data_IF_064547304465
#
_entry.id   IF_064547304465
#
_cell.length_a   1.000
_cell.length_b   1.000
_cell.length_c   1.000
_cell.angle_alpha   90.00
_cell.angle_beta   90.00
_cell.angle_gamma   90.00
#
_symmetry.space_group_name_H-M   'P 1'
#
loop_
_entity.id
_entity.type
_entity.pdbx_description
1 polymer ?
#
# COMPACT_ATOMS: atom_id res chain seq x y z
N UNK A 1 3.43 52.28 30.65
CA UNK A 1 4.64 51.63 29.99
C UNK A 1 3.85 49.81 30.27
N UNK A 2 3.55 49.66 28.70
CA UNK A 2 4.04 48.35 28.36
C UNK A 2 4.16 46.96 28.51
N UNK A 3 2.85 46.11 27.89
CA UNK A 3 2.94 45.33 26.83
C UNK A 3 3.09 43.99 27.57
N UNK A 4 2.20 43.19 27.51
CA UNK A 4 1.63 41.71 26.89
C UNK A 4 2.46 40.66 27.33
N UNK A 5 2.09 39.98 27.54
CA UNK A 5 2.51 38.18 27.51
C UNK A 5 2.08 37.29 28.39
N UNK A 6 0.45 36.99 27.61
CA UNK A 6 0.41 35.67 28.09
C UNK A 6 -0.40 34.60 26.77
N UNK A 7 -0.84 35.59 25.89
CA UNK A 7 -1.09 35.32 24.75
C UNK A 7 -0.04 33.88 24.27
N UNK A 8 0.98 34.10 24.10
CA UNK A 8 2.29 33.46 23.27
C UNK A 8 2.16 32.12 24.09
N UNK A 9 1.97 31.67 25.11
CA UNK A 9 2.67 30.30 25.94
C UNK A 9 1.38 29.86 25.36
N UNK A 10 -0.05 29.72 25.36
CA UNK A 10 -1.00 28.84 24.39
C UNK A 10 -1.00 28.37 23.43
N UNK A 11 -0.16 29.25 21.81
CA UNK A 11 0.20 29.09 20.95
C UNK A 11 0.88 28.27 20.67
N UNK A 12 1.78 28.20 21.40
CA UNK A 12 3.54 27.38 21.56
C UNK A 12 3.41 25.85 22.06
N UNK A 13 1.66 25.82 22.60
CA UNK A 13 1.64 24.36 22.90
C UNK A 13 0.95 23.90 21.81
N UNK A 14 -0.18 24.48 21.15
CA UNK A 14 -0.86 23.98 19.88
C UNK A 14 -0.10 23.77 18.49
N UNK A 15 0.62 24.31 18.48
CA UNK A 15 1.62 24.10 17.05
C UNK A 15 2.43 23.73 17.54
N UNK A 16 3.47 22.51 18.54
CA UNK A 16 3.82 21.20 18.67
C UNK A 16 3.28 19.96 18.63
N UNK A 17 2.04 19.48 18.34
CA UNK A 17 1.27 18.50 18.50
C UNK A 17 0.87 18.45 16.47
N UNK A 18 1.11 18.94 15.88
CA UNK A 18 1.26 18.89 14.44
C UNK A 18 2.36 18.95 13.37
N UNK A 19 3.49 18.27 13.84
CA UNK A 19 4.40 17.72 13.55
C UNK A 19 3.73 16.34 12.64
N UNK A 20 2.87 16.66 11.75
CA UNK A 20 2.76 15.97 11.07
C UNK A 20 4.26 14.37 11.15
N UNK A 21 4.27 13.48 11.67
CA UNK A 21 5.06 12.68 10.92
C UNK A 21 4.54 12.25 9.80
N UNK A 22 5.43 12.86 8.97
CA UNK A 22 5.40 12.96 7.26
C UNK A 22 6.23 11.50 7.08
N UNK A 23 5.53 10.46 7.93
CA UNK A 23 6.22 8.95 6.72
C UNK A 23 6.89 9.22 5.68
N UNK A 24 8.08 9.21 5.65
CA UNK A 24 8.66 9.24 4.14
C UNK A 24 8.10 8.21 3.32
N UNK A 25 7.15 8.70 2.21
CA UNK A 25 6.35 8.33 1.29
C UNK A 25 7.45 7.60 0.48
N UNK A 26 7.59 6.45 0.90
CA UNK A 26 8.80 5.89 0.14
C UNK A 26 7.98 4.82 -1.17
N UNK A 27 6.80 5.38 -1.28
CA UNK A 27 6.15 4.56 -2.85
C UNK A 27 6.92 5.01 -4.53
N UNK A 28 6.77 3.98 -4.75
CA UNK A 28 8.09 4.25 -6.13
C UNK A 28 7.84 2.86 -6.92
N UNK A 29 8.04 3.63 -8.24
CA UNK A 29 8.01 2.44 -9.30
C UNK A 29 9.61 1.95 -9.50
N UNK A 30 9.60 0.15 -9.63
CA UNK A 30 10.71 -0.59 -9.94
C UNK A 30 10.57 -1.10 -11.20
N UNK A 31 11.48 -0.63 -12.00
CA UNK A 31 11.64 -0.75 -13.59
C UNK A 31 12.60 -2.21 -13.66
N UNK A 32 12.04 -3.13 -14.39
CA UNK A 32 12.32 -4.40 -14.82
C UNK A 32 12.97 -4.72 -16.24
N UNK A 33 12.68 -3.67 -17.12
CA UNK A 33 12.68 -3.90 -18.27
C UNK A 33 11.53 -2.94 -19.12
N UNK A 34 11.47 -2.81 -20.38
CA UNK A 34 10.66 -2.25 -21.35
C UNK A 34 8.85 -2.33 -21.03
N UNK A 35 8.69 -3.84 -20.23
CA UNK A 35 7.29 -3.43 -20.09
C UNK A 35 7.13 -5.06 -18.76
N UNK A 36 8.21 -5.08 -17.80
CA UNK A 36 8.17 -5.65 -16.64
C UNK A 36 8.84 -4.49 -15.19
N UNK A 37 8.13 -4.83 -14.42
CA UNK A 37 8.35 -3.70 -13.41
C UNK A 37 6.66 -3.72 -12.20
N UNK A 38 7.21 -3.34 -11.32
CA UNK A 38 6.21 -3.09 -9.77
C UNK A 38 5.97 -2.14 -9.34
N UNK A 39 4.74 -1.56 -8.77
CA UNK A 39 4.84 -0.19 -7.66
C UNK A 39 4.80 -1.03 -6.63
N UNK A 40 5.85 -0.56 -5.68
CA UNK A 40 5.41 -0.08 -4.03
C UNK A 40 4.86 0.88 -3.80
N UNK A 41 3.98 0.77 -3.15
CA UNK A 41 3.00 1.39 -2.69
C UNK A 41 2.66 1.98 -1.43
N UNK A 42 2.59 2.39 -0.28
CA UNK A 42 2.56 3.01 0.84
C UNK A 42 0.98 3.17 1.24
N UNK A 43 0.11 2.71 2.01
CA UNK A 43 -1.40 2.87 1.92
C UNK A 43 -1.22 4.23 2.15
N UNK A 44 -1.85 4.61 1.56
CA UNK A 44 -2.84 6.33 1.94
C UNK A 44 -1.20 7.56 1.03
N UNK A 45 -0.45 6.81 0.34
CA UNK A 45 0.32 7.79 -0.44
C UNK A 45 -0.33 8.21 -1.09
N UNK A 46 0.13 9.09 -2.27
CA UNK A 46 0.20 9.97 -3.32
C UNK A 46 0.03 9.26 -4.48
N UNK A 47 0.89 8.46 -4.98
CA UNK A 47 1.03 7.17 -5.38
C UNK A 47 -0.48 6.35 -5.42
N UNK A 48 -0.37 5.55 -4.44
CA UNK A 48 -2.22 4.65 -4.27
C UNK A 48 -3.07 5.59 -4.40
N UNK A 49 -3.02 6.88 -4.46
CA UNK A 49 -4.20 8.21 -5.22
C UNK A 49 -4.34 7.64 -6.61
N UNK A 50 -3.19 7.97 -7.16
CA UNK A 50 -3.07 8.06 -8.19
C UNK A 50 -3.34 6.47 -9.06
N UNK A 51 -2.87 5.77 -8.52
CA UNK A 51 -2.99 4.51 -9.44
C UNK A 51 -4.55 3.62 -8.78
N UNK A 52 -5.40 4.61 -7.88
CA UNK A 52 -6.56 4.33 -7.54
C UNK A 52 -6.76 2.99 -6.94
N UNK A 53 -6.07 2.77 -6.12
CA UNK A 53 -5.73 1.28 -4.95
C UNK A 53 -7.11 1.56 -4.11
N UNK A 54 -7.92 1.71 -4.18
CA UNK A 54 -8.80 2.13 -2.94
C UNK A 54 -9.48 1.35 -2.13
N UNK A 55 -9.72 0.40 -2.90
CA UNK A 55 -10.17 -0.81 -2.68
C UNK A 55 -9.43 -2.13 -2.26
N UNK A 56 -8.42 -1.57 -1.90
CA UNK A 56 -7.29 -2.82 -1.71
C UNK A 56 -7.61 -3.02 -0.21
N UNK A 57 -7.69 -4.58 0.49
CA UNK A 57 -7.67 -4.85 1.48
C UNK A 57 -6.57 -4.76 2.36
N UNK A 58 -6.11 -4.02 2.44
CA UNK A 58 -4.62 -3.64 3.88
C UNK A 58 -5.54 -3.45 4.79
N UNK A 59 -4.52 -3.78 5.95
CA UNK A 59 -4.85 -4.03 7.83
C UNK A 59 -4.04 -3.51 8.08
N UNK A 60 -3.82 -2.39 8.87
CA UNK A 60 -3.07 -1.99 9.68
C UNK A 60 -2.49 -3.17 10.77
N UNK A 61 -0.84 -3.40 10.90
CA UNK A 61 -0.80 -3.78 12.12
C UNK A 61 -0.29 -3.73 13.15
N UNK A 62 -0.43 -1.67 13.17
CA UNK A 62 -0.30 -1.02 14.67
C UNK A 62 -2.19 -0.74 15.36
N UNK A 63 -3.23 -1.55 14.42
CA UNK A 63 -4.31 -1.42 15.19
C UNK A 63 -4.27 -2.45 16.42
N UNK A 64 -4.37 -1.62 17.55
CA UNK A 64 -4.21 -2.35 19.16
C UNK A 64 -5.37 -3.78 18.99
N UNK A 65 -6.23 -3.64 18.31
CA UNK A 65 -7.08 -4.86 18.32
C UNK A 65 -6.52 -5.98 17.82
N UNK A 66 -5.58 -5.99 16.78
CA UNK A 66 -5.04 -6.96 15.94
C UNK A 66 -3.80 -7.48 16.46
N UNK A 67 -2.65 -6.80 17.69
CA UNK A 67 -1.74 -7.72 18.03
C UNK A 67 -0.82 -7.75 17.27
N UNK A 68 -0.06 -6.38 16.48
CA UNK A 68 0.67 -6.71 15.35
C UNK A 68 0.34 -7.40 14.44
N UNK A 69 -0.79 -8.23 14.53
CA UNK A 69 -1.36 -8.49 13.10
C UNK A 69 -2.19 -7.83 11.48
N UNK A 70 -1.59 -8.03 10.55
CA UNK A 70 -2.33 -7.08 9.15
C UNK A 70 -1.98 -7.67 7.83
N UNK A 71 -2.49 -6.60 6.85
CA UNK A 71 -2.56 -7.64 5.52
C UNK A 71 -1.93 -6.11 4.82
N UNK A 72 -0.83 -6.95 4.02
CA UNK A 72 -0.49 -6.00 3.27
C UNK A 72 -1.51 -6.44 2.34
N UNK A 73 -1.05 -5.92 0.45
CA UNK A 73 -2.12 -5.90 -0.32
C UNK A 73 -0.66 -6.02 -2.15
N UNK A 74 -1.63 -7.05 -2.80
CA UNK A 74 -1.34 -6.83 -4.58
C UNK A 74 -2.70 -6.80 -5.06
N UNK A 75 -1.92 -5.76 -5.83
CA UNK A 75 -2.76 -5.18 -6.97
C UNK A 75 -2.50 -5.15 -8.11
N UNK A 76 -3.58 -5.96 -9.20
CA UNK A 76 -3.37 -5.88 -10.70
C UNK A 76 -4.33 -5.73 -11.16
N UNK A 77 -3.90 -4.80 -12.44
CA UNK A 77 -5.20 -4.16 -13.01
C UNK A 77 -4.95 -5.04 -14.83
N UNK A 78 -6.58 -5.05 -14.90
CA UNK A 78 -6.69 -6.05 -16.32
C UNK A 78 -7.88 -5.02 -17.29
N UNK A 79 -7.60 -5.45 -18.32
CA UNK A 79 -8.74 -5.19 -19.35
C UNK A 79 -9.70 -6.47 -19.16
N UNK A 80 -10.63 -5.60 -19.78
CA UNK A 80 -12.17 -6.12 -19.78
C UNK A 80 -11.65 -7.70 -21.02
N UNK A 81 -10.69 -8.06 -21.07
CA UNK A 81 -10.20 -9.50 -21.46
C UNK A 81 -9.27 -10.34 -20.79
N UNK A 82 -9.33 -10.41 -19.57
CA UNK A 82 -8.48 -10.04 -18.33
C UNK A 82 -6.80 -10.39 -18.91
N UNK A 83 -6.17 -9.40 -19.76
CA UNK A 83 -4.49 -9.04 -19.83
C UNK A 83 -4.20 -7.44 -19.22
N UNK A 84 -3.24 -8.53 -18.01
CA UNK A 84 -2.81 -6.99 -17.68
C UNK A 84 -1.93 -5.78 -18.07
N UNK A 85 -2.92 -4.43 -17.58
CA UNK A 85 -2.31 -3.66 -18.70
C UNK A 85 -1.79 -2.48 -17.95
N UNK A 86 -1.57 -2.09 -16.45
CA UNK A 86 -0.91 -1.75 -15.75
C UNK A 86 0.49 -2.86 -14.92
N UNK A 87 1.53 -2.28 -14.52
CA UNK A 87 2.48 -3.01 -13.19
C UNK A 87 1.50 -3.04 -12.70
N UNK A 88 1.83 -4.18 -11.81
CA UNK A 88 1.11 -4.68 -10.77
C UNK A 88 1.17 -3.45 -9.70
N UNK A 89 0.92 -3.63 -8.43
CA UNK A 89 0.94 -2.76 -7.39
C UNK A 89 1.40 -3.71 -6.37
N UNK A 90 2.37 -3.94 -5.37
CA UNK A 90 2.67 -4.45 -3.66
C UNK A 90 2.00 -2.94 -3.14
N UNK A 91 1.20 -3.03 -2.44
CA UNK A 91 0.96 -2.09 -1.21
C UNK A 91 0.94 -2.93 0.57
N UNK A 92 2.45 -2.18 0.54
CA UNK A 92 3.03 -2.57 1.48
C UNK A 92 3.19 -1.54 2.88
N UNK A 93 2.31 -1.81 3.99
CA UNK A 93 2.70 -1.34 5.21
C UNK A 93 4.33 -0.62 5.70
N UNK A 94 5.22 -1.88 5.36
CA UNK A 94 6.32 -1.98 5.91
C UNK A 94 7.34 -1.87 4.99
N UNK A 95 8.65 -3.50 4.84
CA UNK A 95 9.01 -3.58 4.07
C UNK A 95 8.36 -4.74 3.04
N UNK A 96 8.33 -4.30 1.62
CA UNK A 96 7.66 -5.56 0.98
C UNK A 96 8.63 -6.98 0.74
N UNK A 97 7.78 -7.95 1.26
CA UNK A 97 8.47 -9.36 0.84
C UNK A 97 8.82 -9.49 -0.84
N UNK A 98 10.35 -9.87 0.19
CA UNK A 98 10.58 -11.03 -1.39
C UNK A 98 10.43 -11.83 -2.22
N UNK A 99 9.61 -12.59 -1.66
CA UNK A 99 9.00 -14.07 -2.12
C UNK A 99 7.77 -13.23 -3.29
N UNK A 100 7.31 -12.29 -3.02
CA UNK A 100 5.75 -11.57 -3.53
C UNK A 100 6.53 -10.36 -4.65
N UNK A 101 7.66 -9.65 -4.74
CA UNK A 101 7.65 -9.11 -5.11
C UNK A 101 8.81 -9.55 -6.55
N UNK A 102 9.36 -10.15 -6.47
CA UNK A 102 9.76 -11.55 -7.16
C UNK A 102 8.87 -11.96 -8.45
N UNK A 103 7.94 -12.39 -7.89
CA UNK A 103 6.62 -13.24 -8.55
C UNK A 103 6.28 -11.66 -9.08
N UNK A 104 5.43 -10.79 -8.77
CA UNK A 104 5.08 -9.36 -9.93
C UNK A 104 5.80 -8.88 -11.05
N UNK A 105 7.45 -8.93 -10.52
CA UNK A 105 8.22 -8.67 -11.13
C UNK A 105 8.33 -9.67 -12.49
N UNK A 106 7.73 -11.08 -12.31
CA UNK A 106 8.11 -11.75 -13.41
C UNK A 106 6.55 -11.46 -14.86
N UNK A 107 5.59 -10.79 -14.00
CA UNK A 107 4.44 -10.41 -14.93
C UNK A 107 5.12 -9.66 -15.99
N UNK A 108 5.10 -10.10 -17.21
CA UNK A 108 4.69 -8.95 -18.69
C UNK A 108 3.60 -8.45 -18.77
N UNK A 109 3.43 -6.74 -18.71
CA UNK A 109 2.55 -6.16 -19.25
C UNK A 109 1.91 -6.17 -20.62
N UNK A 110 0.59 -6.34 -20.37
CA UNK A 110 0.23 -6.09 -22.49
C UNK A 110 0.76 -7.50 -22.21
N UNK A 111 1.02 -8.41 -21.53
CA UNK A 111 0.83 -10.37 -21.75
C UNK A 111 0.22 -10.87 -20.97
N UNK A 112 0.58 -10.75 -19.60
CA UNK A 112 -0.06 -11.90 -18.28
C UNK A 112 -1.31 -11.73 -18.17
N UNK A 113 -2.13 -12.64 -18.12
CA UNK A 113 -3.45 -12.44 -18.13
C UNK A 113 -3.67 -13.15 -16.60
N UNK A 114 -4.76 -12.65 -16.72
CA UNK A 114 -5.86 -13.59 -15.59
C UNK A 114 -5.15 -14.95 -14.37
N UNK A 115 -4.91 -15.27 -16.07
CA UNK A 115 -4.51 -16.95 -15.38
C UNK A 115 -3.17 -17.25 -15.24
N UNK A 116 -2.49 -16.29 -15.49
CA UNK A 116 -1.29 -16.36 -15.23
C UNK A 116 -0.87 -15.85 -13.72
N UNK A 117 -1.85 -14.60 -13.58
CA UNK A 117 -1.83 -14.46 -12.24
C UNK A 117 -2.40 -15.28 -10.61
N UNK A 118 -3.36 -15.86 -11.33
CA UNK A 118 -3.93 -16.60 -9.78
C UNK A 118 -2.87 -18.27 -10.36
N UNK A 119 -2.18 -18.71 -11.17
CA UNK A 119 -1.41 -19.58 -11.52
C UNK A 119 0.14 -19.19 -10.43
N UNK A 120 0.21 -17.84 -9.88
CA UNK A 120 1.17 -17.44 -9.35
C UNK A 120 0.70 -17.38 -7.73
N UNK A 121 -0.37 -17.32 -7.82
CA UNK A 121 -1.06 -16.36 -6.04
C UNK A 121 -2.29 -16.84 -6.08
N UNK A 122 -2.81 -17.49 -6.81
CA UNK A 122 -4.31 -18.51 -5.83
C UNK A 122 -5.43 -17.56 -6.99
N UNK A 123 -6.64 -17.83 -6.43
CA UNK A 123 -7.69 -16.75 -6.48
C UNK A 123 -7.58 -16.01 -5.76
N UNK A 124 -8.09 -14.38 -6.44
CA UNK A 124 -8.38 -13.02 -6.51
C UNK A 124 -8.95 -12.98 -4.51
N UNK A 125 -8.96 -12.28 -3.76
CA UNK A 125 -9.65 -11.91 -2.68
C UNK A 125 -10.96 -10.97 -2.86
N UNK A 126 -10.25 -9.82 -4.07
CA UNK A 126 -11.51 -8.90 -3.64
C UNK A 126 -11.69 -8.47 -5.16
N UNK A 127 -12.28 -7.76 -5.93
CA UNK A 127 -12.48 -7.61 -7.48
C UNK A 127 -12.89 -6.18 -7.10
N UNK A 128 -12.62 -4.74 -7.97
CA UNK A 128 -13.16 -3.75 -8.50
C UNK A 128 -12.97 -3.27 -9.39
N UNK A 129 -14.37 -3.27 -9.96
CA UNK A 129 -14.58 -2.99 -11.28
C UNK A 129 -14.27 -1.36 -11.98
N UNK A 130 -13.77 -1.01 -13.45
CA UNK A 130 -13.28 -0.30 -13.80
C UNK A 130 -13.85 0.71 -15.05
N UNK A 131 -13.60 1.35 -15.69
CA UNK A 131 -14.51 1.59 -16.90
C UNK A 131 -13.35 0.61 -18.39
N UNK A 132 -12.20 1.05 -17.59
CA UNK A 132 -11.57 0.07 -18.65
C UNK A 132 -11.10 -1.69 -18.35
N UNK A 133 -11.68 -2.07 -17.62
CA UNK A 133 -11.86 -3.94 -16.67
C UNK A 133 -12.17 -3.51 -15.55
N UNK A 134 -10.91 -4.33 -14.73
CA UNK A 134 -11.26 -4.49 -12.99
C UNK A 134 -9.60 -4.47 -12.77
N UNK A 135 -9.76 -4.00 -11.50
CA UNK A 135 -8.27 -4.48 -10.52
C UNK A 135 -8.72 -5.98 -9.29
N UNK A 136 -8.04 -6.61 -9.81
CA UNK A 136 -8.18 -8.08 -8.56
C UNK A 136 -6.82 -7.60 -7.17
N UNK A 137 -7.78 -8.07 -6.53
CA UNK A 137 -6.51 -7.44 -5.06
C UNK A 137 -6.43 -9.16 -4.26
N UNK A 138 -5.12 -8.86 -3.83
CA UNK A 138 -4.54 -10.27 -3.23
C UNK A 138 -4.53 -10.08 -1.69
N UNK A 139 -5.07 -10.06 -0.62
CA UNK A 139 -4.52 -9.65 0.71
C UNK A 139 -3.87 -10.73 1.21
N UNK A 140 -2.40 -10.25 1.78
CA UNK A 140 -1.49 -10.69 2.16
C UNK A 140 -1.15 -10.75 3.83
N UNK A 141 -1.35 -11.85 4.31
CA UNK A 141 -1.19 -11.85 5.82
C UNK A 141 0.09 -11.75 6.10
N UNK A 142 0.22 -10.47 7.30
CA UNK A 142 1.89 -9.84 8.00
C UNK A 142 1.71 -10.14 9.20
N UNK A 143 2.63 -10.22 9.80
CA UNK A 143 2.77 -10.08 11.48
C UNK A 143 3.99 -9.04 11.97
N UNK A 144 3.73 -7.99 12.33
CA UNK A 144 4.86 -7.53 13.12
C UNK A 144 4.75 -7.43 14.48
N UNK A 145 5.62 -8.49 15.30
CA UNK A 145 5.63 -8.61 16.32
C UNK A 145 6.36 -7.40 17.25
N UNK A 146 6.83 -6.19 16.76
CA UNK A 146 7.23 -5.39 17.76
C UNK A 146 5.67 -4.46 18.08
N UNK A 147 4.30 -4.40 16.81
CA UNK A 147 3.12 -3.67 17.50
C UNK A 147 2.46 -4.94 18.58
N UNK A 148 2.90 -6.28 18.82
CA UNK A 148 2.08 -6.97 19.73
C UNK A 148 2.87 -6.86 20.88
N UNK A 149 3.97 -5.88 21.23
CA UNK A 149 4.82 -5.33 22.72
C UNK A 149 4.11 -4.06 22.64
N UNK A 150 4.10 -3.18 21.84
CA UNK A 150 3.74 -1.82 22.36
C UNK A 150 1.98 -1.18 22.80
N UNK A 151 1.39 -2.21 23.00
CA UNK A 151 0.45 -2.03 23.66
C UNK A 151 0.35 -1.96 25.28
N UNK A 152 1.30 -1.91 25.93
CA UNK A 152 1.74 -2.03 27.11
C UNK A 152 2.22 -0.45 28.14
N UNK A 153 2.42 0.78 26.93
CA UNK A 153 2.26 2.24 27.60
C UNK A 153 1.18 2.60 28.14
#
# INVERSE_FOLDING_TARGET
MSRRSCGALFLLIVANLACAASWDDDSHYVSLGPRNGYYIVQPDSRLFYQLGLYEAPVIDTADPLRHGYGADALAFRFNRNGVLIAPPAYIAQESPNDFYTRRIGSLTRGRASVHDVEALFGRSHTRADRPDGFIWYYALPIHNPFEEQGGRR
#
